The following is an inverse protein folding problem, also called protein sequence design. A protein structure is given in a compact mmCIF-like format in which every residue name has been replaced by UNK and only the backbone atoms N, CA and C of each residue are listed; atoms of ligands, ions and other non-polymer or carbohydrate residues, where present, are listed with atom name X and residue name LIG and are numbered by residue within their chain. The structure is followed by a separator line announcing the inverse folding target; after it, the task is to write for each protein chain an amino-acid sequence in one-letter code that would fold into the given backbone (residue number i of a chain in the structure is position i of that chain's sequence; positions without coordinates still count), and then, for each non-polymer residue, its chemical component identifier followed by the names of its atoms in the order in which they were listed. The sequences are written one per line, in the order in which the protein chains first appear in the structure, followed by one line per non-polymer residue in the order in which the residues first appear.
data_IF_893602399316
#
_entry.id   IF_893602399316
#
_cell.length_a   1.000
_cell.length_b   1.000
_cell.length_c   1.000
_cell.angle_alpha   90.00
_cell.angle_beta   90.00
_cell.angle_gamma   90.00
#
_symmetry.space_group_name_H-M   'P 1'
#
loop_
_entity.id
_entity.type
_entity.pdbx_description
1 polymer ?
#
# COMPACT_ATOMS: atom_id res chain seq x y z
N UNK A 1 14.90 18.41 27.10
CA UNK A 1 13.59 17.96 27.33
C UNK A 1 12.69 17.90 25.53
N UNK A 2 12.40 16.83 25.16
CA UNK A 2 11.81 16.19 23.70
C UNK A 2 10.33 16.90 23.51
N UNK A 3 10.10 17.65 22.69
CA UNK A 3 8.48 17.74 22.21
C UNK A 3 8.44 17.09 20.76
N UNK A 4 7.15 16.68 20.10
CA UNK A 4 6.69 16.67 18.92
C UNK A 4 6.89 18.35 18.14
N UNK A 5 7.09 18.39 17.22
CA UNK A 5 6.72 19.78 16.33
C UNK A 5 4.87 20.34 15.96
N UNK A 6 4.01 18.88 16.16
CA UNK A 6 2.56 18.44 16.19
C UNK A 6 1.83 18.96 17.66
N UNK A 7 2.61 19.21 18.76
CA UNK A 7 2.67 19.39 20.22
C UNK A 7 1.55 20.67 20.05
N UNK A 8 1.80 21.78 19.39
CA UNK A 8 1.23 23.13 18.65
C UNK A 8 1.68 24.18 20.42
N UNK A 9 1.19 24.06 21.64
CA UNK A 9 1.97 24.33 22.65
C UNK A 9 2.38 23.69 23.61
N UNK A 10 3.93 23.71 24.06
CA UNK A 10 4.60 23.32 25.06
C UNK A 10 4.79 23.67 26.09
N UNK A 11 4.96 22.76 27.78
CA UNK A 11 4.54 23.16 28.85
C UNK A 11 5.69 23.24 29.76
N UNK A 12 6.33 23.78 30.76
CA UNK A 12 7.59 23.70 31.04
C UNK A 12 7.19 24.61 32.61
N UNK A 13 7.34 23.51 33.37
CA UNK A 13 7.04 23.80 34.55
C UNK A 13 8.60 24.76 35.52
N UNK A 14 7.85 25.83 35.94
CA UNK A 14 9.41 26.57 36.94
C UNK A 14 9.12 25.91 38.68
N UNK A 15 9.98 25.47 38.73
CA UNK A 15 9.71 25.37 40.45
C UNK A 15 10.42 26.75 41.54
N UNK A 16 9.73 26.90 42.56
CA UNK A 16 10.43 27.64 43.65
C UNK A 16 10.55 26.81 44.96
N UNK A 17 11.66 26.61 45.31
CA UNK A 17 12.58 25.58 46.33
C UNK A 17 12.98 26.50 47.61
N UNK A 18 12.82 25.56 48.51
CA UNK A 18 12.98 26.41 49.70
C UNK A 18 12.98 27.70 50.29
N UNK A 19 11.59 27.85 50.00
CA UNK A 19 10.80 28.94 50.91
C UNK A 19 9.39 29.76 49.66
N UNK A 20 8.52 30.05 49.88
CA UNK A 20 8.01 30.64 49.43
C UNK A 20 6.75 31.86 49.32
N UNK A 21 7.40 32.62 50.53
CA UNK A 21 7.20 33.84 51.36
C UNK A 21 7.39 35.02 50.82
N UNK A 22 6.49 35.76 50.63
CA UNK A 22 6.45 37.10 49.11
C UNK A 22 6.66 36.85 48.03
N UNK A 23 5.81 37.80 47.68
CA UNK A 23 6.47 38.09 45.51
C UNK A 23 7.89 38.10 44.83
N UNK A 24 7.93 36.94 44.34
CA UNK A 24 9.02 37.18 43.50
C UNK A 24 8.74 36.91 41.97
N UNK A 25 9.42 38.31 41.19
CA UNK A 25 9.78 37.86 39.67
C UNK A 25 10.53 37.28 38.72
N UNK A 26 10.49 36.25 38.27
CA UNK A 26 11.88 35.75 37.38
C UNK A 26 11.81 36.42 35.96
N UNK A 27 12.65 36.85 35.62
CA UNK A 27 12.67 37.16 33.84
C UNK A 27 13.20 35.98 33.29
N UNK A 28 12.37 35.59 32.13
CA UNK A 28 13.14 34.59 31.50
C UNK A 28 12.61 34.67 29.65
N UNK A 29 14.14 34.04 28.79
CA UNK A 29 13.83 35.09 27.66
C UNK A 29 14.18 32.87 26.37
N UNK A 30 13.71 32.98 25.68
CA UNK A 30 13.87 31.91 24.51
C UNK A 30 15.34 32.29 23.86
N UNK A 31 16.17 31.67 23.71
CA UNK A 31 17.23 31.85 22.61
C UNK A 31 17.32 30.60 21.85
N UNK A 32 17.69 30.85 20.73
CA UNK A 32 17.94 30.50 19.73
C UNK A 32 18.84 29.25 19.51
N UNK A 33 18.70 28.28 18.69
CA UNK A 33 19.82 26.89 18.76
C UNK A 33 19.83 26.92 17.20
N UNK A 34 19.30 25.46 16.81
CA UNK A 34 19.27 25.63 15.53
C UNK A 34 17.75 25.31 14.90
N UNK A 35 17.04 25.49 15.83
CA UNK A 35 15.90 26.30 15.47
C UNK A 35 15.70 27.71 15.68
N UNK A 36 14.72 28.10 14.89
CA UNK A 36 14.81 29.75 14.56
C UNK A 36 13.41 29.86 15.01
N UNK A 37 13.66 31.26 15.66
CA UNK A 37 12.73 31.60 16.41
C UNK A 37 11.30 32.95 14.98
N UNK A 38 10.16 32.56 15.59
CA UNK A 38 8.87 32.63 14.00
C UNK A 38 8.88 31.64 12.96
N UNK A 39 9.90 30.87 12.71
CA UNK A 39 10.01 29.86 11.99
C UNK A 39 9.34 28.47 12.48
N UNK A 40 10.44 28.11 13.55
CA UNK A 40 10.24 26.76 14.62
C UNK A 40 9.74 26.81 15.50
N UNK A 41 9.41 28.39 16.59
CA UNK A 41 8.68 28.29 17.87
C UNK A 41 8.64 29.50 17.91
N UNK A 42 7.55 29.96 18.41
CA UNK A 42 7.09 31.52 18.92
C UNK A 42 8.52 32.15 20.18
N UNK A 43 9.60 32.97 19.43
CA UNK A 43 10.04 33.99 20.70
C UNK A 43 9.09 34.08 21.98
N UNK A 44 9.32 33.79 23.32
CA UNK A 44 8.67 33.99 24.33
C UNK A 44 10.09 34.64 24.96
N UNK A 45 9.57 35.91 25.50
CA UNK A 45 10.38 36.81 26.79
C UNK A 45 10.00 37.19 27.89
N UNK A 46 9.26 37.02 29.01
CA UNK A 46 8.72 38.16 29.70
C UNK A 46 9.11 37.40 31.21
N UNK A 47 8.26 37.85 32.64
CA UNK A 47 8.66 37.61 33.83
C UNK A 47 7.26 37.06 34.33
N UNK A 48 8.08 35.74 35.22
CA UNK A 48 7.10 35.05 35.54
C UNK A 48 6.89 35.06 37.43
N UNK A 49 5.24 35.46 37.68
CA UNK A 49 5.11 36.32 39.01
C UNK A 49 5.01 35.01 39.92
N UNK A 50 5.66 34.80 40.88
CA UNK A 50 5.07 34.28 42.05
C UNK A 50 4.45 34.95 42.94
N UNK A 51 3.31 34.62 43.52
CA UNK A 51 2.88 34.86 44.80
C UNK A 51 2.81 34.16 45.51
N UNK A 52 2.61 34.84 47.17
CA UNK A 52 2.53 34.33 48.57
C UNK A 52 2.28 33.03 48.39
N UNK A 53 3.05 31.58 49.14
CA UNK A 53 2.70 30.20 48.67
C UNK A 53 2.79 29.83 47.59
N UNK A 54 3.30 30.52 46.24
CA UNK A 54 2.84 30.00 45.03
C UNK A 54 3.95 29.34 44.95
N UNK A 55 4.35 27.73 44.74
CA UNK A 55 5.79 27.13 44.33
C UNK A 55 5.84 26.76 43.20
N UNK A 56 5.03 26.51 42.27
CA UNK A 56 5.15 26.13 40.88
C UNK A 56 4.27 27.16 39.53
N UNK A 57 4.72 27.28 38.69
CA UNK A 57 4.67 28.13 37.64
C UNK A 57 4.54 27.46 36.57
N UNK A 58 3.48 27.97 35.72
CA UNK A 58 4.14 27.36 33.99
C UNK A 58 4.25 28.56 33.03
N UNK A 59 5.06 27.65 31.93
CA UNK A 59 6.10 28.78 30.94
C UNK A 59 5.76 28.18 29.76
N UNK A 60 4.67 28.66 28.75
CA UNK A 60 4.33 28.27 27.73
C UNK A 60 4.98 28.37 26.81
N UNK A 61 5.47 27.86 25.17
CA UNK A 61 5.93 28.16 24.45
C UNK A 61 4.87 27.54 22.75
N UNK A 62 4.94 28.24 22.29
CA UNK A 62 4.21 27.72 21.10
C UNK A 62 5.13 27.42 20.01
N UNK A 63 4.71 25.98 19.29
CA UNK A 63 6.10 25.46 18.35
C UNK A 63 5.01 25.02 17.21
N UNK A 64 5.70 25.93 16.36
CA UNK A 64 5.07 25.87 14.62
C UNK A 64 5.53 24.52 14.15
N UNK A 65 4.65 24.07 13.59
CA UNK A 65 4.52 23.26 12.39
C UNK A 65 4.86 23.50 11.06
N UNK A 66 6.18 23.40 10.12
CA UNK A 66 6.15 23.94 8.71
C UNK A 66 5.91 23.25 8.00
N UNK A 67 5.72 21.51 8.27
CA UNK A 67 5.17 20.36 7.37
C UNK A 67 6.63 19.96 6.52
N UNK A 68 8.11 20.42 6.47
CA UNK A 68 8.93 20.12 5.96
C UNK A 68 9.87 19.36 6.75
N UNK A 69 10.29 18.80 5.80
CA UNK A 69 11.22 17.06 6.04
C UNK A 69 12.79 17.81 7.09
N UNK A 70 12.81 17.81 7.91
CA UNK A 70 14.09 18.24 8.49
C UNK A 70 14.12 17.29 9.54
N UNK A 71 15.58 18.04 10.06
CA UNK A 71 16.59 17.19 11.56
C UNK A 71 15.82 17.80 12.35
N UNK A 72 15.92 16.82 13.78
CA UNK A 72 15.60 17.63 14.97
C UNK A 72 16.23 18.57 15.30
N UNK A 73 15.25 20.14 15.51
CA UNK A 73 16.15 21.05 15.96
C UNK A 73 15.99 21.88 17.65
N UNK A 74 16.98 22.47 18.04
CA UNK A 74 16.96 22.81 19.27
C UNK A 74 17.06 24.28 19.98
N UNK A 75 16.23 25.00 20.61
CA UNK A 75 16.31 25.83 21.09
C UNK A 75 16.46 25.89 22.81
N UNK A 76 16.24 26.65 23.27
CA UNK A 76 17.23 26.22 24.60
C UNK A 76 16.04 28.35 25.58
N UNK A 77 15.29 27.44 26.62
CA UNK A 77 14.76 28.63 27.39
C UNK A 77 15.58 28.70 29.09
N UNK A 78 16.06 30.28 29.00
CA UNK A 78 16.67 30.71 30.31
C UNK A 78 16.05 31.65 31.31
N UNK A 79 16.68 31.10 32.92
CA UNK A 79 15.87 32.37 33.52
C UNK A 79 17.19 33.02 33.89
N UNK A 80 16.58 34.63 33.88
CA UNK A 80 17.50 35.26 34.40
C UNK A 80 17.37 35.93 36.00
N UNK A 81 17.92 36.18 36.77
CA UNK A 81 17.96 36.97 37.92
C UNK A 81 16.52 37.05 38.54
N UNK A 82 16.04 36.52 39.67
CA UNK A 82 14.84 36.40 40.43
C UNK A 82 15.25 37.72 41.26
N UNK A 83 13.79 38.54 41.39
CA UNK A 83 13.52 40.35 41.63
C UNK A 83 12.33 39.47 42.78
N UNK A 84 12.67 40.32 44.25
CA UNK A 84 11.84 40.17 45.20
C UNK A 84 11.27 41.32 45.31
N UNK A 85 9.69 41.53 44.73
CA UNK A 85 8.83 42.72 44.75
C UNK A 85 8.07 42.24 45.82
N UNK A 86 7.81 41.85 47.04
CA UNK A 86 7.16 42.18 48.18
C UNK A 86 7.78 41.21 49.33
N UNK A 87 8.18 41.74 50.47
CA UNK A 87 8.73 40.74 51.62
C UNK A 87 7.64 40.44 52.07
N UNK A 88 6.48 39.21 52.22
CA UNK A 88 5.45 39.32 53.25
C UNK A 88 5.61 39.54 54.60
N UNK A 89 4.44 40.26 55.07
CA UNK A 89 4.59 40.56 56.24
C UNK A 89 4.94 39.84 57.54
N UNK A 90 5.84 40.68 58.30
CA UNK A 90 6.67 40.36 59.28
C UNK A 90 5.41 40.30 60.01
N UNK A 91 5.08 38.82 60.49
CA UNK A 91 4.81 38.48 62.34
C UNK A 91 5.44 39.10 63.32
N UNK A 92 4.12 40.08 63.51
CA UNK A 92 5.36 41.08 64.81
C UNK A 92 5.06 40.93 66.17
N UNK A 93 6.18 40.32 66.52
CA UNK A 93 6.42 40.11 68.11
C UNK A 93 7.37 41.40 68.11
N UNK A 94 6.59 42.39 68.89
CA UNK A 94 6.95 43.51 69.58
C UNK A 94 7.91 42.71 70.61
N UNK A 95 9.63 43.17 70.37
CA UNK A 95 10.61 43.13 71.54
C UNK A 95 10.84 44.44 71.27
N UNK A 96 11.07 45.53 71.76
CA UNK A 96 12.48 46.40 72.02
C UNK A 96 13.76 45.93 72.25
N UNK A 97 14.30 45.46 71.37
CA UNK A 97 15.93 45.18 71.54
C UNK A 97 16.58 45.94 70.04
N UNK A 98 17.32 47.19 69.85
CA UNK A 98 18.33 47.32 69.07
C UNK A 98 18.87 46.70 69.01
N UNK A 99 20.23 45.44 68.50
CA UNK A 99 20.78 44.96 68.37
C UNK A 99 21.93 46.64 67.25
N UNK A 100 23.07 46.53 67.72
CA UNK A 100 23.73 47.22 66.84
C UNK A 100 23.95 46.89 65.50
N UNK A 101 23.31 47.74 64.42
CA UNK A 101 24.28 47.17 62.72
C UNK A 101 25.55 46.35 62.75
N UNK A 102 25.26 44.94 62.92
CA UNK A 102 26.20 44.07 62.62
C UNK A 102 26.24 43.63 61.22
N UNK A 103 27.18 43.71 60.25
CA UNK A 103 27.84 42.83 59.06
C UNK A 103 27.25 41.40 59.00
N UNK A 104 26.55 40.67 60.38
CA UNK A 104 25.86 39.59 60.29
C UNK A 104 24.56 39.50 60.31
N UNK A 105 24.20 40.81 60.46
CA UNK A 105 22.86 41.03 59.73
C UNK A 105 22.21 41.21 58.69
N UNK A 106 23.12 41.74 58.15
CA UNK A 106 23.06 41.95 56.57
C UNK A 106 23.49 40.47 55.58
N UNK A 107 23.90 39.98 56.26
CA UNK A 107 24.61 38.27 55.43
C UNK A 107 23.35 37.63 55.81
N UNK A 108 22.63 37.52 56.84
CA UNK A 108 21.96 36.80 57.66
C UNK A 108 20.27 37.12 56.57
N UNK A 109 20.18 38.25 56.12
CA UNK A 109 19.22 38.74 55.18
C UNK A 109 19.30 38.66 53.46
N UNK A 110 20.68 38.62 53.17
CA UNK A 110 21.06 37.99 52.16
C UNK A 110 21.04 36.66 51.82
N UNK A 111 21.05 35.88 52.74
CA UNK A 111 20.26 34.41 52.77
C UNK A 111 18.86 34.35 52.30
N UNK A 112 18.09 35.09 52.86
CA UNK A 112 16.64 35.48 52.57
C UNK A 112 16.20 36.00 51.01
N UNK A 113 16.96 36.35 50.46
CA UNK A 113 16.93 36.72 48.86
C UNK A 113 16.66 35.72 48.19
N UNK A 114 15.57 36.02 46.86
CA UNK A 114 15.54 34.42 45.45
C UNK A 114 17.37 34.89 45.14
N UNK A 115 17.39 33.21 44.69
CA UNK A 115 18.46 33.07 44.24
C UNK A 115 17.70 31.59 42.84
N UNK A 116 18.20 31.49 41.95
CA UNK A 116 17.96 30.78 41.20
C UNK A 116 18.81 29.62 41.63
N UNK A 117 18.66 28.24 41.16
CA UNK A 117 18.65 26.85 41.02
C UNK A 117 19.51 26.40 40.55
N UNK A 118 19.84 24.97 40.93
CA UNK A 118 21.22 24.22 39.60
C UNK A 118 20.31 24.32 38.38
N UNK A 119 19.34 24.08 38.13
CA UNK A 119 18.54 24.11 36.87
C UNK A 119 18.44 25.00 36.12
N UNK A 120 18.77 26.51 35.84
CA UNK A 120 18.50 27.58 34.97
C UNK A 120 18.27 27.75 33.55
N UNK A 121 18.87 26.70 32.41
CA UNK A 121 18.69 26.60 31.45
C UNK A 121 18.03 24.96 30.84
N UNK A 122 17.38 25.19 29.86
CA UNK A 122 16.67 23.88 29.38
C UNK A 122 16.42 24.30 28.33
N UNK A 123 17.35 22.78 27.66
CA UNK A 123 17.08 22.85 26.60
C UNK A 123 15.91 21.93 25.61
N UNK A 124 15.74 22.28 24.23
CA UNK A 124 14.13 21.69 23.68
C UNK A 124 14.65 21.30 22.56
N UNK A 125 14.47 20.16 22.33
CA UNK A 125 14.54 19.15 21.02
C UNK A 125 13.43 19.22 20.71
N UNK A 126 12.94 20.14 19.24
CA UNK A 126 11.99 19.72 18.37
C UNK A 126 11.97 18.16 17.53
N UNK A 127 11.19 17.27 17.78
CA UNK A 127 11.49 15.98 17.15
C UNK A 127 10.19 15.96 16.08
N UNK A 128 10.19 15.63 14.80
CA UNK A 128 9.36 15.21 13.68
C UNK A 128 8.28 14.32 14.37
N UNK A 129 6.95 14.44 13.59
CA UNK A 129 5.84 13.87 14.08
C UNK A 129 6.10 12.19 13.34
N UNK A 130 6.06 10.73 14.18
CA UNK A 130 6.46 9.55 13.56
C UNK A 130 5.57 9.03 12.83
N UNK A 131 4.20 9.99 12.83
CA UNK A 131 3.19 9.70 11.55
C UNK A 131 3.64 10.33 10.06
N UNK A 132 4.01 11.44 9.45
CA UNK A 132 4.46 11.83 8.51
C UNK A 132 5.78 11.09 8.04
N UNK A 133 6.95 10.66 9.04
CA UNK A 133 8.36 10.13 8.60
C UNK A 133 7.80 8.83 8.25
N UNK A 134 6.90 7.85 9.06
CA UNK A 134 6.26 6.35 8.78
C UNK A 134 5.60 7.04 7.02
N UNK A 135 4.89 8.02 6.70
CA UNK A 135 4.25 8.14 5.65
C UNK A 135 5.23 8.30 4.26
N UNK A 136 6.42 9.38 4.62
CA UNK A 136 7.57 9.38 3.26
C UNK A 136 8.50 8.21 3.43
N UNK A 137 8.53 7.69 4.61
CA UNK A 137 9.37 6.33 4.16
C UNK A 137 8.69 4.99 3.42
N UNK A 138 7.67 5.41 3.77
CA UNK A 138 6.54 4.92 3.03
C UNK A 138 6.73 4.89 1.75
N UNK A 139 6.25 6.12 1.19
CA UNK A 139 6.37 6.86 -0.03
C UNK A 139 7.82 6.32 -0.93
N UNK A 140 8.99 6.59 -0.08
CA UNK A 140 10.22 6.70 -0.98
C UNK A 140 9.99 4.87 -0.96
N UNK A 141 9.80 4.10 -0.70
CA UNK A 141 9.85 2.59 -0.75
C UNK A 141 8.75 2.26 -2.05
N UNK A 142 7.74 3.19 -2.17
CA UNK A 142 6.84 2.64 -3.24
C UNK A 142 7.48 3.53 -4.30
N UNK A 143 8.12 4.44 -3.94
CA UNK A 143 8.44 4.89 -5.38
C UNK A 143 9.86 4.00 -6.41
N UNK A 144 10.63 3.74 -5.18
CA UNK A 144 11.90 2.31 -5.82
C UNK A 144 10.94 1.05 -5.91
N UNK A 145 9.85 0.90 -5.30
CA UNK A 145 9.55 -0.79 -5.68
C UNK A 145 8.72 -1.15 -7.01
N UNK A 146 8.20 0.25 -6.63
CA UNK A 146 7.20 0.46 -8.32
C UNK A 146 8.17 0.52 -9.53
N UNK A 147 9.82 0.64 -9.46
CA UNK A 147 10.92 0.29 -10.27
C UNK A 147 11.32 -0.64 -10.48
N UNK A 148 11.10 -1.72 -9.22
CA UNK A 148 12.31 -2.90 -9.04
C UNK A 148 10.78 -4.06 -9.01
N UNK A 149 10.40 -3.66 -9.59
CA UNK A 149 8.87 -4.98 -9.53
C UNK A 149 9.81 -6.40 -10.03
N UNK A 150 10.51 -6.99 -9.45
CA UNK A 150 11.44 -7.81 -10.22
C UNK A 150 12.49 -8.39 -8.88
N UNK A 151 12.66 -9.39 -8.01
CA UNK A 151 13.23 -10.05 -7.80
C UNK A 151 14.54 -10.16 -7.52
N UNK A 152 15.78 -9.14 -6.98
CA UNK A 152 16.94 -9.01 -7.56
C UNK A 152 17.65 -10.28 -7.95
N UNK A 153 17.57 -11.64 -6.79
CA UNK A 153 18.41 -12.61 -6.80
C UNK A 153 17.36 -13.77 -6.70
N UNK A 154 17.99 -14.95 -7.32
CA UNK A 154 17.31 -16.05 -6.97
C UNK A 154 17.12 -16.44 -5.62
N UNK A 155 18.17 -16.27 -4.80
CA UNK A 155 17.67 -16.67 -3.31
C UNK A 155 16.43 -15.34 -2.73
N UNK A 156 16.06 -14.41 -3.43
CA UNK A 156 14.64 -13.91 -2.52
C UNK A 156 13.70 -14.51 -3.69
N UNK A 157 13.85 -14.70 -5.07
CA UNK A 157 12.67 -15.60 -5.38
C UNK A 157 12.41 -17.35 -4.51
N UNK A 158 13.30 -17.81 -4.45
CA UNK A 158 12.88 -18.78 -3.90
C UNK A 158 12.88 -18.88 -2.73
N UNK A 159 13.50 -17.96 -1.63
CA UNK A 159 12.76 -17.62 -0.30
C UNK A 159 11.06 -17.03 -0.47
N UNK A 160 10.71 -16.05 -1.39
CA UNK A 160 9.53 -15.47 -1.08
C UNK A 160 8.57 -17.00 -1.96
N UNK A 161 8.85 -17.76 -3.05
CA UNK A 161 8.29 -18.77 -3.18
C UNK A 161 7.64 -19.58 -2.31
N UNK A 162 8.55 -20.31 -0.75
CA UNK A 162 8.75 -20.61 -0.34
C UNK A 162 7.59 -20.40 1.16
N UNK A 163 7.92 -18.89 1.40
CA UNK A 163 7.26 -17.83 2.45
C UNK A 163 5.74 -17.45 2.00
N UNK A 164 5.04 -18.04 2.96
CA UNK A 164 3.60 -17.64 3.10
C UNK A 164 3.71 -16.38 3.29
N UNK A 165 3.27 -15.12 2.19
CA UNK A 165 2.72 -13.99 2.84
C UNK A 165 1.05 -13.65 3.09
N UNK A 166 0.58 -13.12 3.67
CA UNK A 166 -0.95 -12.65 3.71
C UNK A 166 -1.26 -11.98 1.96
N UNK A 167 -2.03 -12.30 1.70
CA UNK A 167 -2.18 -11.87 0.52
C UNK A 167 -2.92 -10.07 0.20
N UNK A 168 -2.00 -9.57 -0.57
CA UNK A 168 -2.14 -8.47 -0.96
C UNK A 168 -3.50 -8.07 -1.56
N UNK A 169 -4.87 -8.65 -1.62
CA UNK A 169 -5.81 -8.44 -2.14
C UNK A 169 -6.85 -6.80 -0.99
N UNK A 170 -6.17 -7.19 -0.38
CA UNK A 170 -7.08 -5.58 0.67
C UNK A 170 -6.05 -4.57 1.08
N UNK A 171 -5.05 -4.14 -0.09
CA UNK A 171 -3.98 -2.80 0.27
C UNK A 171 -4.60 -1.38 0.53
N UNK A 172 -6.08 -1.59 0.46
CA UNK A 172 -6.01 -0.02 0.69
C UNK A 172 -6.76 0.38 2.34
N UNK A 173 -7.13 -0.58 2.97
CA UNK A 173 -7.35 0.18 4.77
C UNK A 173 -6.42 0.29 5.75
N UNK A 174 -5.11 -0.34 5.02
CA UNK A 174 -4.22 -0.90 6.37
C UNK A 174 -3.30 -1.11 6.43
N UNK A 175 -2.16 -0.11 6.79
CA UNK A 175 -0.25 -0.04 6.30
C UNK A 175 0.19 -1.51 7.34
N UNK A 176 -0.72 -2.04 7.88
CA UNK A 176 0.14 -3.21 8.53
C UNK A 176 -0.32 -4.32 7.93
N UNK A 177 1.26 -5.36 8.10
CA UNK A 177 1.79 -6.41 7.45
C UNK A 177 0.88 -7.05 8.12
N UNK A 178 -0.35 -7.70 7.70
CA UNK A 178 -1.80 -8.38 7.97
C UNK A 178 -0.62 -9.71 8.48
N UNK A 179 -0.99 -10.66 9.51
CA UNK A 179 -0.70 -11.97 9.92
C UNK A 179 -1.66 -12.81 9.06
N UNK A 180 -0.84 -13.89 7.97
CA UNK A 180 -1.88 -15.00 6.69
C UNK A 180 -2.46 -15.60 7.64
N UNK A 181 -3.79 -15.47 7.25
CA UNK A 181 -5.90 -16.08 6.92
C UNK A 181 -5.34 -17.57 7.10
N UNK A 182 -5.85 -18.58 7.63
CA UNK A 182 -5.64 -20.10 7.14
C UNK A 182 -5.80 -19.97 5.77
N UNK A 183 -6.99 -19.22 5.22
CA UNK A 183 -6.81 -19.33 3.79
C UNK A 183 -5.19 -18.78 2.88
N UNK A 184 -4.82 -18.26 3.54
CA UNK A 184 -3.41 -18.05 2.49
C UNK A 184 -2.73 -18.89 2.94
N UNK A 185 -2.66 -19.72 3.79
CA UNK A 185 -1.86 -20.75 3.54
C UNK A 185 -2.75 -21.86 3.10
N UNK A 186 -3.56 -22.35 2.91
CA UNK A 186 -4.28 -23.48 1.68
C UNK A 186 -3.87 -22.82 0.87
N UNK A 187 -4.23 -21.91 0.42
CA UNK A 187 -3.58 -21.28 -1.01
C UNK A 187 -2.38 -20.95 -1.20
N UNK A 188 -1.19 -20.83 -0.27
CA UNK A 188 -0.12 -21.24 -0.43
C UNK A 188 0.61 -22.75 -0.83
N UNK A 189 -0.11 -23.68 0.11
CA UNK A 189 0.10 -25.50 -0.49
C UNK A 189 -0.36 -25.93 -1.75
N UNK A 190 -1.18 -25.01 -2.31
CA UNK A 190 -1.93 -25.41 -3.36
C UNK A 190 -0.94 -24.90 -4.53
N UNK A 191 -0.40 -23.76 -4.39
CA UNK A 191 0.35 -23.09 -5.42
C UNK A 191 2.23 -23.36 -4.85
N UNK A 192 2.71 -23.36 -3.58
CA UNK A 192 3.74 -23.80 -3.76
C UNK A 192 4.62 -24.34 -4.75
N UNK A 193 4.02 -25.34 -5.33
CA UNK A 193 4.47 -26.26 -6.37
C UNK A 193 4.67 -25.51 -7.69
N UNK A 194 4.01 -24.85 -7.64
CA UNK A 194 4.10 -23.75 -9.35
C UNK A 194 5.01 -22.17 -9.12
N UNK A 195 5.13 -21.79 -7.62
CA UNK A 195 6.09 -21.02 -6.91
C UNK A 195 7.48 -21.13 -7.27
N UNK A 196 7.69 -22.62 -6.92
CA UNK A 196 8.69 -23.37 -6.66
C UNK A 196 9.07 -22.91 -8.30
N UNK A 197 8.15 -23.91 -9.14
CA UNK A 197 8.99 -24.32 -10.08
C UNK A 197 9.16 -22.57 -11.21
N UNK A 198 8.32 -21.87 -11.34
CA UNK A 198 8.52 -20.20 -11.40
C UNK A 198 9.71 -19.81 -10.68
N UNK A 199 10.27 -19.52 -9.36
CA UNK A 199 11.40 -19.18 -8.80
C UNK A 199 13.05 -20.07 -9.86
N UNK A 200 13.15 -20.86 -10.56
CA UNK A 200 13.91 -21.30 -11.85
C UNK A 200 13.92 -20.33 -12.82
N UNK A 201 12.93 -19.47 -12.77
CA UNK A 201 13.21 -18.55 -13.83
C UNK A 201 14.24 -17.19 -13.74
N UNK A 202 15.16 -16.75 -14.74
CA UNK A 202 16.34 -16.04 -14.16
C UNK A 202 15.84 -14.71 -13.31
N UNK A 203 16.26 -13.90 -12.67
CA UNK A 203 16.27 -12.54 -11.84
C UNK A 203 15.75 -11.52 -13.05
N UNK A 204 15.07 -10.65 -13.03
CA UNK A 204 14.96 -9.68 -14.23
C UNK A 204 15.93 -8.57 -14.30
N UNK A 205 17.43 -8.41 -12.99
CA UNK A 205 18.25 -7.93 -13.66
C UNK A 205 18.96 -8.67 -14.20
N UNK A 206 18.82 -10.48 -14.53
CA UNK A 206 20.31 -10.55 -15.53
C UNK A 206 19.41 -10.18 -16.78
N UNK A 207 21.02 -9.90 -17.51
CA UNK A 207 20.75 -9.68 -19.22
C UNK A 207 19.93 -8.32 -19.19
N UNK A 208 19.00 -7.42 -18.48
CA UNK A 208 18.43 -6.34 -18.50
C UNK A 208 17.17 -6.87 -19.01
N UNK A 209 16.64 -7.88 -18.21
CA UNK A 209 15.37 -8.94 -18.31
C UNK A 209 15.02 -10.11 -19.60
N UNK A 210 16.44 -9.65 -20.59
CA UNK A 210 15.84 -10.66 -21.44
C UNK A 210 16.18 -12.18 -20.98
N UNK A 211 16.93 -12.74 -20.29
CA UNK A 211 16.90 -13.55 -19.47
C UNK A 211 15.83 -14.35 -19.15
N UNK A 212 15.23 -13.91 -18.31
CA UNK A 212 13.82 -13.93 -17.55
C UNK A 212 12.74 -14.07 -18.70
N UNK A 213 13.03 -13.34 -19.84
CA UNK A 213 12.38 -13.32 -20.87
C UNK A 213 11.64 -14.32 -21.79
N UNK A 214 13.49 -14.39 -21.97
CA UNK A 214 13.55 -16.09 -22.88
C UNK A 214 13.07 -17.43 -21.78
N UNK A 215 13.38 -17.37 -21.08
CA UNK A 215 13.07 -19.11 -19.79
C UNK A 215 11.68 -18.83 -19.51
N UNK A 216 11.06 -17.82 -19.54
CA UNK A 216 9.93 -17.50 -19.08
C UNK A 216 8.85 -18.57 -20.31
N UNK A 217 9.07 -17.67 -20.92
CA UNK A 217 8.61 -18.05 -22.68
C UNK A 217 8.83 -19.71 -22.64
N UNK A 218 10.31 -20.26 -22.64
CA UNK A 218 10.25 -21.36 -22.86
C UNK A 218 9.69 -22.48 -21.60
N UNK A 219 9.67 -21.61 -20.24
CA UNK A 219 9.03 -22.40 -19.26
C UNK A 219 7.57 -22.91 -19.68
N UNK A 220 6.76 -21.23 -20.02
CA UNK A 220 5.66 -21.33 -19.60
C UNK A 220 5.03 -22.45 -21.23
N UNK A 221 5.89 -22.46 -22.30
CA UNK A 221 5.72 -22.96 -23.49
C UNK A 221 5.42 -24.85 -22.89
N UNK A 222 6.54 -25.52 -22.53
CA UNK A 222 6.89 -26.35 -22.03
C UNK A 222 5.46 -27.21 -20.92
N UNK A 223 5.14 -26.10 -19.82
CA UNK A 223 3.86 -26.70 -19.13
C UNK A 223 2.58 -26.82 -20.06
N UNK A 224 2.48 -25.67 -20.74
CA UNK A 224 1.10 -25.30 -21.95
C UNK A 224 1.33 -26.85 -22.63
N UNK A 225 2.35 -27.30 -23.52
CA UNK A 225 2.04 -28.62 -23.96
C UNK A 225 1.99 -29.65 -22.85
N UNK A 226 2.62 -29.66 -21.73
CA UNK A 226 2.31 -30.86 -20.65
C UNK A 226 1.19 -30.66 -20.15
N UNK A 227 0.23 -29.88 -20.09
CA UNK A 227 -0.76 -29.68 -19.68
C UNK A 227 -2.10 -30.11 -20.44
N UNK A 228 -1.63 -29.59 -21.74
CA UNK A 228 -2.49 -30.04 -23.02
C UNK A 228 -2.59 -31.71 -23.37
N UNK A 229 -1.48 -32.19 -23.17
CA UNK A 229 -1.30 -33.59 -23.32
C UNK A 229 -2.49 -34.43 -22.22
N UNK A 230 -1.69 -33.75 -20.65
CA UNK A 230 -2.50 -34.25 -20.15
C UNK A 230 -3.97 -34.05 -19.81
N UNK A 231 -4.75 -32.58 -19.90
CA UNK A 231 -6.02 -32.72 -20.49
C UNK A 231 -6.60 -33.91 -21.35
N UNK A 232 -5.87 -34.02 -22.84
CA UNK A 232 -6.04 -34.92 -23.75
C UNK A 232 -6.46 -36.35 -23.27
N UNK A 233 -5.27 -36.86 -22.02
CA UNK A 233 -5.10 -37.71 -21.99
C UNK A 233 -6.22 -38.46 -20.29
N UNK A 234 -6.54 -37.23 -19.63
CA UNK A 234 -7.58 -37.12 -18.88
C UNK A 234 -9.06 -37.06 -19.48
N UNK A 235 -9.02 -36.54 -20.49
CA UNK A 235 -10.28 -36.53 -21.35
C UNK A 235 -10.72 -37.86 -21.81
N UNK A 236 -9.64 -38.48 -22.18
CA UNK A 236 -9.66 -39.68 -23.15
C UNK A 236 -10.48 -41.05 -21.81
N UNK A 237 -9.58 -40.80 -20.76
CA UNK A 237 -9.63 -41.57 -19.35
C UNK A 237 -11.00 -41.73 -19.49
N UNK A 238 -12.03 -40.88 -19.13
CA UNK A 238 -13.96 -39.88 -18.94
C UNK A 238 -14.42 -40.40 -20.03
N UNK A 239 -13.50 -40.70 -21.60
CA UNK A 239 -14.80 -41.12 -22.62
C UNK A 239 -15.12 -39.79 -22.57
N UNK A 240 -14.40 -38.57 -22.47
CA UNK A 240 -14.64 -37.20 -23.13
C UNK A 240 -13.48 -36.70 -25.02
N UNK A 241 -14.66 -36.44 -25.47
CA UNK A 241 -13.72 -36.35 -26.93
C UNK A 241 -13.27 -34.44 -26.88
N UNK A 242 -11.82 -35.03 -27.24
CA UNK A 242 -10.88 -34.04 -27.79
C UNK A 242 -11.60 -32.17 -27.73
N UNK A 243 -12.24 -32.00 -28.67
CA UNK A 243 -12.93 -31.03 -29.19
C UNK A 243 -13.63 -30.53 -27.86
N UNK A 244 -14.19 -31.65 -27.18
CA UNK A 244 -15.00 -30.95 -25.48
C UNK A 244 -14.33 -30.61 -24.55
N UNK A 245 -12.63 -31.56 -24.50
CA UNK A 245 -11.89 -31.30 -23.76
C UNK A 245 -11.37 -30.17 -23.35
N UNK A 246 -10.98 -29.52 -24.83
CA UNK A 246 -10.44 -28.01 -24.74
C UNK A 246 -11.45 -27.12 -24.72
N UNK A 247 -12.35 -27.04 -25.20
CA UNK A 247 -13.43 -26.15 -25.12
C UNK A 247 -13.73 -25.71 -23.14
N UNK A 248 -14.00 -26.85 -22.38
CA UNK A 248 -14.42 -26.99 -21.43
C UNK A 248 -12.61 -26.56 -20.55
N UNK A 249 -12.35 -27.21 -20.69
CA UNK A 249 -10.85 -27.51 -19.75
C UNK A 249 -9.41 -26.21 -19.79
N UNK A 250 -9.34 -26.46 -21.66
CA UNK A 250 -8.15 -25.57 -21.64
C UNK A 250 -8.33 -23.97 -21.91
N UNK A 251 -10.31 -24.77 -22.75
CA UNK A 251 -10.16 -22.52 -22.87
C UNK A 251 -10.69 -21.87 -21.48
N UNK A 252 -11.06 -22.67 -20.45
CA UNK A 252 -11.20 -21.64 -19.43
C UNK A 252 -9.84 -21.30 -18.74
N UNK A 253 -8.80 -22.10 -19.03
CA UNK A 253 -7.54 -21.74 -18.38
C UNK A 253 -6.55 -20.74 -18.61
N UNK A 254 -7.11 -20.24 -20.03
CA UNK A 254 -6.31 -19.28 -20.46
C UNK A 254 -7.42 -18.13 -20.31
N UNK A 255 -8.71 -18.56 -20.37
CA UNK A 255 -9.53 -17.10 -20.53
C UNK A 255 -10.29 -16.68 -19.21
N UNK A 256 -10.11 -17.28 -18.05
CA UNK A 256 -9.74 -17.05 -16.16
C UNK A 256 -9.13 -16.11 -16.17
N UNK A 257 -7.61 -15.91 -16.38
CA UNK A 257 -6.40 -15.46 -16.00
C UNK A 257 -6.60 -14.05 -16.77
N UNK A 258 -6.59 -14.41 -18.16
CA UNK A 258 -7.45 -12.68 -18.92
C UNK A 258 -8.60 -11.96 -18.72
N UNK A 259 -9.22 -12.46 -18.09
CA UNK A 259 -11.05 -11.75 -17.35
C UNK A 259 -10.35 -11.12 -16.19
N UNK A 260 -9.45 -11.66 -15.22
CA UNK A 260 -8.92 -11.40 -13.91
C UNK A 260 -8.30 -10.33 -14.32
N UNK A 261 -6.89 -10.41 -15.25
CA UNK A 261 -6.40 -9.37 -15.52
C UNK A 261 -6.49 -8.09 -16.46
N UNK A 262 -7.63 -8.42 -16.72
CA UNK A 262 -8.71 -7.03 -17.86
C UNK A 262 -9.17 -6.46 -16.94
N UNK A 263 -9.92 -7.34 -15.81
CA UNK A 263 -10.59 -6.64 -14.87
C UNK A 263 -9.99 -5.64 -14.12
N UNK A 264 -8.55 -5.98 -13.72
CA UNK A 264 -7.74 -5.41 -12.58
C UNK A 264 -7.03 -3.96 -13.36
N UNK A 265 -6.80 -4.17 -14.38
CA UNK A 265 -6.66 -3.37 -15.29
C UNK A 265 -7.79 -2.00 -15.43
N UNK A 266 -8.99 -2.97 -15.66
CA UNK A 266 -10.36 -1.81 -16.24
C UNK A 266 -10.75 -0.91 -14.54
N UNK A 267 -10.24 -1.24 -13.13
CA UNK A 267 -10.56 -0.87 -12.17
C UNK A 267 -9.33 0.23 -11.69
N UNK A 268 -8.54 -0.64 -12.24
CA UNK A 268 -6.78 1.21 -11.48
C UNK A 268 -6.54 1.87 -13.03
N UNK A 269 -7.23 1.79 -14.11
CA UNK A 269 -7.32 2.71 -15.03
C UNK A 269 -8.58 3.90 -15.02
N UNK A 270 -8.77 4.85 -14.69
CA UNK A 270 -9.25 5.88 -15.00
C UNK A 270 -10.23 5.87 -16.25
N UNK A 271 -9.57 5.42 -17.16
CA UNK A 271 -10.92 5.30 -18.41
C UNK A 271 -11.18 3.78 -18.78
N UNK A 272 -10.43 2.65 -18.14
CA UNK A 272 -10.20 1.16 -18.05
C UNK A 272 -9.54 1.23 -20.22
N UNK A 273 -8.90 2.17 -20.73
CA UNK A 273 -8.24 1.65 -22.09
C UNK A 273 -6.90 0.67 -21.86
N UNK A 274 -6.36 0.84 -20.71
CA UNK A 274 -5.53 -0.39 -20.12
C UNK A 274 -6.08 -1.69 -20.53
N UNK A 275 -7.68 -1.82 -20.31
CA UNK A 275 -8.34 -3.10 -20.45
C UNK A 275 -8.29 -3.63 -21.76
N UNK A 276 -8.45 -2.58 -23.09
CA UNK A 276 -8.78 -2.73 -23.96
C UNK A 276 -7.54 -3.23 -24.66
N UNK A 277 -5.97 -2.51 -24.24
CA UNK A 277 -4.86 -3.02 -24.43
C UNK A 277 -4.78 -4.70 -24.19
N UNK A 278 -4.90 -5.01 -22.57
CA UNK A 278 -4.81 -6.76 -22.29
C UNK A 278 -6.12 -7.65 -23.32
N UNK A 279 -6.96 -7.30 -23.61
CA UNK A 279 -7.93 -8.02 -24.24
C UNK A 279 -7.43 -8.26 -25.31
N UNK A 280 -7.45 -7.80 -26.41
CA UNK A 280 -6.34 -7.32 -27.70
C UNK A 280 -5.30 -7.69 -27.90
N UNK A 281 -4.59 -7.85 -27.20
CA UNK A 281 -2.80 -8.60 -26.67
C UNK A 281 -2.77 -9.95 -26.63
N UNK A 282 -3.64 -10.11 -26.02
CA UNK A 282 -3.95 -11.82 -25.66
C UNK A 282 -4.41 -12.59 -27.00
N UNK A 283 -5.82 -11.80 -27.37
CA UNK A 283 -6.11 -12.42 -28.70
C UNK A 283 -5.65 -12.02 -29.84
N UNK A 284 -4.83 -11.03 -30.13
CA UNK A 284 -3.80 -11.30 -31.50
C UNK A 284 -2.74 -11.91 -31.24
N UNK A 285 -2.66 -12.46 -29.71
CA UNK A 285 -1.31 -13.41 -29.59
C UNK A 285 -1.13 -14.46 -29.69
N UNK A 286 -2.84 -15.57 -29.54
CA UNK A 286 -3.68 -16.25 -29.70
C UNK A 286 -3.61 -16.71 -30.98
N UNK A 287 -4.55 -15.76 -31.65
CA UNK A 287 -4.62 -16.03 -33.26
C UNK A 287 -3.36 -16.17 -34.23
N UNK A 288 -2.63 -15.02 -33.90
CA UNK A 288 -1.49 -14.66 -34.83
C UNK A 288 -0.32 -15.37 -34.69
N UNK A 289 0.19 -15.30 -32.97
CA UNK A 289 1.03 -16.43 -33.26
C UNK A 289 0.81 -17.58 -32.47
N UNK A 290 -0.35 -18.33 -31.64
CA UNK A 290 -0.18 -19.23 -31.52
C UNK A 290 -0.82 -20.38 -32.74
N UNK A 291 -2.41 -19.70 -33.63
CA UNK A 291 -2.77 -20.71 -35.07
C UNK A 291 -2.00 -19.97 -36.13
N UNK A 292 -1.60 -18.78 -36.17
CA UNK A 292 -0.72 -18.17 -37.32
C UNK A 292 0.37 -18.96 -37.68
N UNK A 293 1.18 -18.70 -36.69
CA UNK A 293 2.80 -19.23 -36.77
C UNK A 293 2.40 -20.89 -37.26
N UNK A 294 1.97 -21.72 -36.36
CA UNK A 294 1.84 -22.75 -36.16
C UNK A 294 0.95 -23.58 -37.29
N UNK A 295 0.14 -22.86 -38.37
CA UNK A 295 -0.39 -23.10 -39.35
C UNK A 295 1.13 -22.53 -40.65
N UNK A 296 1.61 -21.63 -40.89
CA UNK A 296 2.53 -21.11 -41.78
C UNK A 296 3.47 -22.19 -41.55
N UNK A 297 3.94 -22.79 -40.34
CA UNK A 297 5.04 -23.80 -40.35
C UNK A 297 4.74 -25.12 -41.14
N UNK A 298 3.24 -25.38 -40.44
CA UNK A 298 2.95 -26.70 -41.24
C UNK A 298 2.78 -26.17 -43.15
N UNK A 299 1.64 -25.18 -43.15
CA UNK A 299 2.27 -25.13 -44.87
C UNK A 299 3.47 -24.96 -45.64
N UNK A 300 4.39 -24.53 -44.78
CA UNK A 300 5.49 -24.82 -45.35
C UNK A 300 6.18 -25.62 -45.82
N UNK A 301 5.82 -26.74 -44.40
CA UNK A 301 6.64 -27.64 -44.52
C UNK A 301 5.94 -29.21 -45.19
N UNK A 302 4.16 -28.55 -45.70
CA UNK A 302 3.90 -29.81 -46.49
C UNK A 302 4.39 -29.22 -48.08
N UNK A 303 4.54 -27.90 -48.35
CA UNK A 303 4.72 -27.52 -49.37
C UNK A 303 6.23 -28.09 -49.92
N UNK A 304 6.80 -27.96 -49.23
CA UNK A 304 8.26 -28.78 -49.40
C UNK A 304 8.10 -30.30 -49.73
N UNK A 305 7.14 -30.83 -49.21
CA UNK A 305 7.27 -32.47 -49.47
C UNK A 305 6.05 -32.55 -50.80
N UNK A 306 5.89 -31.26 -51.56
CA UNK A 306 4.78 -31.22 -53.11
C UNK A 306 3.56 -31.82 -52.47
N UNK A 307 3.40 -31.47 -51.16
CA UNK A 307 1.60 -31.76 -50.59
C UNK A 307 1.27 -30.37 -50.57
N UNK A 308 -0.30 -30.86 -50.24
CA UNK A 308 -1.10 -29.56 -50.15
C UNK A 308 -1.95 -29.74 -48.71
N UNK A 309 -1.31 -28.75 -47.66
CA UNK A 309 -2.08 -29.01 -46.63
C UNK A 309 -3.46 -28.55 -46.28
N UNK A 310 -4.12 -30.12 -45.77
CA UNK A 310 -5.58 -29.99 -45.81
C UNK A 310 -6.19 -29.99 -44.14
N UNK A 311 -6.68 -29.18 -43.82
CA UNK A 311 -7.36 -29.28 -42.49
C UNK A 311 -8.67 -29.32 -42.24
N UNK A 312 -9.41 -29.95 -41.79
CA UNK A 312 -10.73 -30.70 -41.56
C UNK A 312 -11.35 -29.68 -40.77
N UNK A 313 -12.62 -28.66 -41.29
CA UNK A 313 -13.13 -28.04 -40.59
C UNK A 313 -13.25 -28.46 -39.18
N UNK A 314 -14.05 -29.50 -38.91
CA UNK A 314 -14.56 -30.58 -37.42
C UNK A 314 -16.03 -29.64 -37.27
N UNK A 315 -16.05 -29.47 -35.83
CA UNK A 315 -16.99 -28.90 -34.87
C UNK A 315 -16.68 -26.93 -34.93
N UNK A 316 -15.65 -27.04 -35.29
CA UNK A 316 -15.16 -25.44 -35.02
C UNK A 316 -15.93 -24.54 -36.02
N UNK A 317 -16.54 -24.79 -37.14
CA UNK A 317 -17.72 -23.92 -37.51
C UNK A 317 -19.21 -23.72 -36.87
N UNK A 318 -19.55 -24.82 -36.40
CA UNK A 318 -20.49 -24.99 -35.55
C UNK A 318 -20.56 -24.21 -34.16
N UNK A 319 -19.20 -24.49 -33.68
CA UNK A 319 -18.81 -23.51 -32.23
C UNK A 319 -18.45 -21.85 -32.40
N UNK A 320 -17.93 -21.82 -33.63
CA UNK A 320 -17.97 -20.32 -33.71
C UNK A 320 -19.00 -19.71 -33.63
N UNK A 321 -19.91 -20.31 -34.68
CA UNK A 321 -21.46 -19.11 -34.63
C UNK A 321 -22.05 -19.21 -33.89
N UNK A 322 -22.34 -20.15 -33.03
CA UNK A 322 -23.16 -20.57 -31.81
C UNK A 322 -22.26 -19.55 -30.72
N UNK A 323 -21.30 -19.53 -30.83
CA UNK A 323 -20.50 -18.39 -29.65
C UNK A 323 -20.71 -17.21 -30.33
N UNK A 324 -20.66 -16.85 -31.50
CA UNK A 324 -20.87 -15.43 -32.34
C UNK A 324 -22.22 -15.53 -31.49
N UNK A 325 -23.23 -15.98 -31.84
CA UNK A 325 -24.62 -15.69 -31.73
C UNK A 325 -24.77 -15.29 -29.79
N UNK A 326 -24.52 -16.09 -28.99
CA UNK A 326 -24.25 -15.65 -28.00
C UNK A 326 -24.12 -14.68 -27.56
N UNK A 327 -22.70 -14.75 -27.57
CA UNK A 327 -21.82 -13.33 -27.45
C UNK A 327 -22.59 -11.96 -27.95
N UNK A 328 -23.04 -12.17 -29.30
CA UNK A 328 -24.38 -10.87 -29.83
C UNK A 328 -25.39 -10.30 -28.40
N UNK A 329 -25.83 -11.79 -27.82
CA UNK A 329 -26.85 -11.42 -27.23
C UNK A 329 -25.99 -10.99 -25.46
N UNK A 330 -24.71 -11.42 -25.60
CA UNK A 330 -24.17 -10.97 -24.49
C UNK A 330 -23.91 -9.27 -24.82
N UNK A 331 -23.49 -8.63 -25.90
CA UNK A 331 -23.28 -7.62 -25.73
C UNK A 331 -24.39 -6.73 -25.82
N UNK A 332 -25.57 -7.06 -26.54
CA UNK A 332 -26.60 -5.95 -25.94
C UNK A 332 -27.17 -6.35 -24.91
N UNK A 333 -26.97 -7.29 -24.19
CA UNK A 333 -27.35 -6.99 -22.55
C UNK A 333 -26.33 -5.84 -22.11
N UNK A 334 -25.48 -5.82 -22.40
CA UNK A 334 -24.42 -4.47 -21.73
C UNK A 334 -25.01 -3.33 -22.05
N UNK A 335 -25.25 -3.11 -23.64
CA UNK A 335 -25.79 -1.96 -24.15
C UNK A 335 -27.18 -1.49 -23.62
N UNK A 336 -28.03 -2.92 -23.40
CA UNK A 336 -29.29 -2.41 -22.99
C UNK A 336 -29.14 -1.86 -21.39
N UNK A 337 -28.08 -2.47 -20.63
CA UNK A 337 -27.88 -2.28 -18.80
C UNK A 337 -26.94 -0.75 -18.97
N UNK A 338 -26.41 -0.52 -19.99
CA UNK A 338 -25.63 0.93 -19.96
C UNK A 338 -26.58 2.06 -20.07
N UNK A 339 -27.96 1.91 -20.19
CA UNK A 339 -28.86 2.85 -20.47
C UNK A 339 -28.73 3.47 -19.00
N UNK A 340 -29.30 4.72 -18.51
CA UNK A 340 -29.46 5.59 -17.48
C UNK A 340 -31.12 5.16 -16.50
N UNK A 341 -31.90 4.75 -17.67
CA UNK A 341 -33.03 3.97 -17.56
C UNK A 341 -33.01 3.00 -16.29
N UNK A 342 -32.30 1.93 -17.40
CA UNK A 342 -31.97 0.70 -16.35
C UNK A 342 -31.49 0.47 -14.96
N UNK A 343 -29.78 0.84 -15.60
CA UNK A 343 -28.97 0.28 -14.71
C UNK A 343 -27.73 1.53 -14.42
N UNK A 344 -27.52 2.35 -15.66
CA UNK A 344 -26.96 3.54 -15.81
C UNK A 344 -25.43 2.58 -15.60
N UNK A 345 -24.59 1.74 -15.32
CA UNK A 345 -23.36 1.06 -15.16
C UNK A 345 -22.54 1.09 -16.19
N UNK A 346 -21.82 1.64 -16.94
CA UNK A 346 -20.57 1.75 -17.76
C UNK A 346 -19.49 0.44 -17.30
N UNK A 347 -18.83 1.19 -15.99
CA UNK A 347 -17.98 -0.37 -15.02
C UNK A 347 -18.97 0.15 -13.76
N UNK A 348 -19.44 -1.56 -13.64
CA UNK A 348 -20.20 -1.72 -12.29
C UNK A 348 -21.22 -1.12 -12.88
N UNK A 349 -22.04 -1.22 -11.32
CA UNK A 349 -23.90 -0.73 -11.32
C UNK A 349 -24.27 -1.77 -10.05
N UNK A 350 -25.58 -1.35 -9.85
CA UNK A 350 -26.42 -1.88 -8.86
C UNK A 350 -26.08 -3.55 -8.52
N UNK A 351 -25.44 -3.35 -7.16
CA UNK A 351 -25.17 -5.21 -6.88
C UNK A 351 -26.35 -6.17 -7.33
N UNK A 352 -27.22 -5.42 -7.51
CA UNK A 352 -28.68 -6.46 -7.91
C UNK A 352 -28.42 -6.79 -9.25
N UNK A 353 -28.39 -6.00 -10.16
CA UNK A 353 -28.34 -5.77 -11.90
C UNK A 353 -26.81 -6.74 -12.24
N UNK A 354 -25.85 -6.17 -11.24
CA UNK A 354 -24.60 -6.67 -11.60
C UNK A 354 -24.42 -8.69 -11.28
N UNK A 355 -25.09 -9.24 -10.23
CA UNK A 355 -25.57 -10.37 -10.18
C UNK A 355 -26.29 -11.09 -11.16
N UNK A 356 -27.29 -10.92 -11.47
CA UNK A 356 -28.54 -11.15 -12.04
C UNK A 356 -27.63 -10.92 -14.11
N UNK A 357 -26.62 -10.50 -14.09
CA UNK A 357 -26.14 -10.31 -15.38
C UNK A 357 -25.06 -11.28 -15.88
N UNK A 358 -24.56 -10.96 -14.43
CA UNK A 358 -23.25 -12.15 -13.84
C UNK A 358 -23.46 -13.79 -14.61
N UNK A 359 -24.55 -14.06 -13.89
CA UNK A 359 -25.78 -15.44 -13.53
C UNK A 359 -25.96 -15.74 -14.79
N UNK A 360 -26.42 -14.42 -15.71
CA UNK A 360 -26.87 -14.75 -17.04
C UNK A 360 -26.02 -15.04 -18.22
N UNK A 361 -24.68 -14.49 -18.12
CA UNK A 361 -23.38 -14.61 -19.01
C UNK A 361 -23.36 -16.27 -18.28
N UNK A 362 -23.23 -16.62 -17.08
CA UNK A 362 -22.69 -17.91 -16.71
C UNK A 362 -24.09 -18.71 -17.32
N UNK A 363 -24.92 -18.71 -17.32
CA UNK A 363 -26.05 -19.73 -17.91
C UNK A 363 -25.69 -19.71 -19.33
N UNK A 364 -25.23 -19.05 -20.31
CA UNK A 364 -25.27 -18.62 -21.42
C UNK A 364 -23.91 -19.48 -22.14
N UNK A 365 -22.77 -19.53 -21.00
CA UNK A 365 -21.55 -20.02 -21.12
C UNK A 365 -21.94 -22.03 -20.91
N UNK A 366 -22.66 -21.99 -20.11
CA UNK A 366 -23.25 -23.58 -19.64
C UNK A 366 -23.63 -23.79 -20.61
N UNK A 367 -24.57 -23.00 -21.58
CA UNK A 367 -25.30 -23.49 -22.95
C UNK A 367 -24.78 -23.71 -24.17
N UNK A 368 -23.38 -22.72 -24.30
CA UNK A 368 -22.54 -23.08 -25.20
C UNK A 368 -21.59 -24.38 -25.14
N UNK A 369 -21.24 -24.72 -23.90
CA UNK A 369 -20.70 -25.44 -23.71
C UNK A 369 -21.79 -26.76 -23.84
N UNK A 370 -22.81 -26.54 -23.35
CA UNK A 370 -23.68 -28.09 -23.37
C UNK A 370 -23.80 -28.48 -25.22
N UNK A 371 -24.20 -27.54 -25.63
CA UNK A 371 -24.43 -27.30 -27.30
C UNK A 371 -23.82 -27.91 -28.17
N UNK A 372 -22.35 -27.16 -27.64
CA UNK A 372 -21.10 -27.69 -28.20
C UNK A 372 -20.41 -29.05 -28.57
N UNK A 373 -20.52 -29.83 -26.56
CA UNK A 373 -20.64 -31.13 -26.77
C UNK A 373 -21.80 -31.97 -26.81
N UNK A 374 -23.03 -31.14 -27.44
CA UNK A 374 -23.92 -32.29 -28.00
C UNK A 374 -23.77 -32.63 -29.63
N UNK A 375 -23.51 -31.37 -30.22
CA UNK A 375 -22.91 -31.29 -31.73
C UNK A 375 -21.46 -32.10 -31.78
N UNK A 376 -20.57 -32.03 -30.75
CA UNK A 376 -19.69 -33.14 -31.03
C UNK A 376 -19.81 -34.57 -30.70
N UNK A 377 -20.87 -35.15 -29.91
CA UNK A 377 -21.40 -36.03 -29.66
C UNK A 377 -22.61 -36.75 -31.05
N UNK A 378 -22.40 -35.95 -31.83
CA UNK A 378 -23.50 -36.20 -32.62
C UNK A 378 -24.94 -36.27 -32.41
N UNK A 379 -25.13 -36.04 -31.19
CA UNK A 379 -26.87 -35.40 -30.47
C UNK A 379 -27.48 -34.43 -31.72
N UNK A 380 -26.60 -33.68 -31.79
CA UNK A 380 -27.47 -32.60 -32.41
C UNK A 380 -26.62 -32.22 -33.88
N UNK A 381 -27.77 -32.02 -34.98
CA UNK A 381 -26.89 -31.66 -36.66
C UNK A 381 -26.01 -30.54 -36.60
N UNK A 382 -24.97 -30.60 -36.80
CA UNK A 382 -24.11 -29.42 -37.12
C UNK A 382 -24.70 -28.95 -38.27
N UNK A 383 -24.21 -27.57 -39.07
CA UNK A 383 -24.62 -26.78 -39.66
C UNK A 383 -23.84 -26.81 -40.79
#
# INVERSE_FOLDING_TARGET
MRVSESVGIMQVKVHRTSGARGKVAVPFHTSEGTAKAGEDYEEVAGKLEFLNDETMKMLEVKIIDDEEYEKNKTFTIQLGEPILLEIGQKHGDSNDNKPVVGIEEEEVAKMGCPSLGEHTKLEVVIEESYEFKNTVDKLIKKTNLALVVGSSSWREQFVSAVTVSAGDDDEEESGEERLPSCFDYIMHFLTVFWKVLFAFVPPTEYWNGWACFFVSILLIGVLTAVTGDLASHFGCTIGLKDSVTAVVFVALGTSVPDTFASKVAAIQDQYADASIGNVTGSNAVNVFLGIGVAWTIAAVYWHSKGQQFHVPPGSLAFSVTLFTMLALGSVLTLLYRRRASVSGGELGGPRTAKLLTALFFLTLWLIYILLASLEAYCHVPGF
#
